data_IF_680022613051
#
_entry.id   IF_680022613051
#
_cell.length_a   1.000
_cell.length_b   1.000
_cell.length_c   1.000
_cell.angle_alpha   90.00
_cell.angle_beta   90.00
_cell.angle_gamma   90.00
#
_symmetry.space_group_name_H-M   'P 1'
#
loop_
_entity.id
_entity.type
_entity.pdbx_description
1 polymer ?
#
# COMPACT_ATOMS: atom_id res chain seq x y z
N UNK A 1 -16.35 -19.84 9.05
CA UNK A 1 -15.57 -20.35 9.13
C UNK A 1 -14.85 -20.82 8.03
N UNK A 2 -15.81 -21.52 7.27
CA UNK A 2 -15.04 -22.60 5.86
C UNK A 2 -14.14 -21.59 5.24
N UNK A 3 -15.25 -20.26 4.41
CA UNK A 3 -14.40 -19.83 4.01
C UNK A 3 -13.17 -19.30 4.05
N UNK A 4 -13.23 -18.94 5.49
CA UNK A 4 -11.40 -18.08 6.10
C UNK A 4 -10.49 -19.29 6.27
N UNK A 5 -10.86 -20.29 6.01
CA UNK A 5 -9.59 -22.14 6.30
C UNK A 5 -9.45 -21.94 5.28
N UNK A 6 -10.46 -21.91 4.03
CA UNK A 6 -10.33 -21.96 2.69
C UNK A 6 -9.07 -21.10 1.88
N UNK A 7 -9.59 -19.59 2.35
CA UNK A 7 -7.86 -18.76 1.76
C UNK A 7 -7.20 -18.91 2.99
N UNK A 8 -6.78 -19.46 4.12
CA UNK A 8 -5.46 -19.82 4.44
C UNK A 8 -4.67 -20.62 3.39
N UNK A 9 -5.60 -21.38 2.72
CA UNK A 9 -4.90 -22.12 1.80
C UNK A 9 -4.34 -21.71 0.36
N UNK A 10 -4.85 -20.81 0.10
CA UNK A 10 -4.84 -20.15 -1.17
C UNK A 10 -3.86 -18.83 -1.61
N UNK A 11 -3.08 -18.73 -2.35
CA UNK A 11 -2.04 -18.01 -2.64
C UNK A 11 -2.45 -16.54 -2.82
N UNK A 12 -3.91 -16.36 -2.84
CA UNK A 12 -4.43 -14.81 -3.12
C UNK A 12 -4.82 -13.98 -1.84
N UNK A 13 -4.52 -14.86 -0.47
CA UNK A 13 -5.20 -14.31 0.63
C UNK A 13 -3.89 -13.68 1.15
N UNK A 14 -2.86 -14.71 1.02
CA UNK A 14 -1.04 -14.10 0.86
C UNK A 14 -1.23 -13.11 0.02
N UNK A 15 -1.15 -12.73 -1.31
CA UNK A 15 -1.36 -12.04 -2.57
C UNK A 15 -1.62 -10.75 -1.86
N UNK A 16 -2.67 -10.59 -0.88
CA UNK A 16 -3.65 -9.54 -1.00
C UNK A 16 -2.89 -8.93 0.44
N UNK A 17 -2.75 -9.82 1.29
CA UNK A 17 -2.01 -9.59 2.59
C UNK A 17 -0.40 -8.56 2.35
N UNK A 18 0.55 -8.94 1.21
CA UNK A 18 1.73 -8.69 0.71
C UNK A 18 1.04 -7.31 0.36
N UNK A 19 0.18 -7.25 -0.57
CA UNK A 19 0.25 -5.74 -1.33
C UNK A 19 -0.38 -4.80 -0.03
N UNK A 20 -1.18 -4.94 0.70
CA UNK A 20 -2.14 -4.65 2.10
C UNK A 20 -0.34 -4.06 3.02
N UNK A 21 0.28 -4.45 3.23
CA UNK A 21 1.55 -4.19 4.05
C UNK A 21 2.44 -3.60 3.32
N UNK A 22 3.02 -3.89 1.68
CA UNK A 22 2.93 -3.31 1.21
C UNK A 22 3.29 -1.54 1.28
N UNK A 23 1.66 -1.56 1.24
CA UNK A 23 0.96 0.04 1.01
C UNK A 23 1.34 0.56 2.63
N UNK A 24 1.04 -0.24 3.46
CA UNK A 24 1.06 0.13 5.16
C UNK A 24 2.70 1.06 5.19
N UNK A 25 3.85 0.05 4.86
CA UNK A 25 5.24 -0.20 4.97
C UNK A 25 5.03 1.26 4.48
N UNK A 26 5.09 1.36 3.25
CA UNK A 26 5.53 2.90 2.44
C UNK A 26 4.73 4.04 3.13
N UNK A 27 3.53 4.11 3.33
CA UNK A 27 2.91 4.96 3.66
C UNK A 27 3.26 5.50 5.17
N UNK A 28 3.52 4.79 6.28
CA UNK A 28 4.30 4.94 7.24
C UNK A 28 5.85 5.55 7.63
N UNK A 29 6.41 5.29 6.08
CA UNK A 29 7.82 5.39 6.31
C UNK A 29 7.45 7.26 5.64
N UNK A 30 7.09 7.51 4.60
CA UNK A 30 6.55 8.74 4.08
C UNK A 30 5.71 9.80 5.02
N UNK A 31 4.85 9.14 6.34
CA UNK A 31 4.13 10.13 6.94
C UNK A 31 5.03 10.30 8.10
N UNK A 32 5.93 9.53 8.13
CA UNK A 32 7.03 9.72 9.55
C UNK A 32 8.34 10.55 8.83
N UNK A 33 8.88 10.37 7.62
CA UNK A 33 9.75 11.65 6.67
C UNK A 33 8.70 12.66 7.07
N UNK A 34 8.02 13.17 6.67
CA UNK A 34 7.26 14.44 6.64
C UNK A 34 6.51 15.24 7.79
N UNK A 35 7.15 13.98 9.02
CA UNK A 35 6.64 14.53 10.25
C UNK A 35 5.11 15.01 10.54
N UNK A 36 4.21 13.83 9.83
CA UNK A 36 2.94 14.48 10.33
C UNK A 36 2.53 13.43 11.27
N UNK A 37 2.13 13.96 12.73
CA UNK A 37 0.96 13.28 13.66
C UNK A 37 -0.28 13.09 13.27
N UNK A 38 -0.83 13.34 12.37
CA UNK A 38 -2.06 12.69 12.13
C UNK A 38 -2.37 11.55 12.15
N UNK A 39 -3.79 11.24 13.31
CA UNK A 39 -4.18 9.22 12.95
C UNK A 39 -5.34 9.11 12.37
N UNK A 40 -6.30 10.45 11.96
CA UNK A 40 -7.37 10.44 11.33
C UNK A 40 -7.29 9.79 9.96
N UNK A 41 -8.33 9.03 9.39
CA UNK A 41 -8.23 8.45 8.05
C UNK A 41 -8.38 9.57 7.22
N UNK A 42 -8.16 10.81 7.31
CA UNK A 42 -7.63 11.90 6.01
C UNK A 42 -6.34 12.00 5.91
N UNK A 43 -5.47 11.26 7.17
CA UNK A 43 -3.67 11.77 7.17
C UNK A 43 -3.48 11.08 5.94
N UNK A 44 -3.78 9.52 5.22
CA UNK A 44 -3.49 9.28 3.94
C UNK A 44 -4.09 10.47 2.67
N UNK A 45 -5.01 11.05 2.83
CA UNK A 45 -5.24 12.11 1.62
C UNK A 45 -4.21 13.29 1.96
N UNK A 46 -3.75 13.78 3.16
CA UNK A 46 -2.76 14.96 3.61
C UNK A 46 -1.45 14.18 3.22
N UNK A 47 -0.78 12.80 3.18
CA UNK A 47 0.51 12.82 3.02
C UNK A 47 0.63 12.34 1.46
N UNK A 48 -0.57 12.08 0.47
CA UNK A 48 -0.61 12.06 -1.13
C UNK A 48 -0.56 13.62 -1.27
N UNK A 49 -1.36 14.44 -0.97
CA UNK A 49 -1.20 15.83 -1.13
C UNK A 49 0.21 16.35 -1.13
N UNK A 50 0.43 16.41 0.51
CA UNK A 50 2.42 16.83 0.66
C UNK A 50 3.24 16.57 -0.28
N UNK A 51 3.22 14.72 -0.61
CA UNK A 51 3.97 14.39 -1.52
C UNK A 51 4.06 14.52 -2.89
N UNK A 52 2.95 15.25 -3.47
CA UNK A 52 2.47 15.60 -4.71
C UNK A 52 3.22 17.15 -5.03
N UNK A 53 3.52 17.58 -4.18
CA UNK A 53 4.20 19.49 -4.07
C UNK A 53 5.73 18.72 -3.99
N UNK A 54 5.95 17.90 -3.30
CA UNK A 54 7.82 17.61 -3.11
C UNK A 54 8.03 16.59 -4.27
N UNK A 55 7.56 15.33 -4.18
CA UNK A 55 7.98 14.62 -5.39
C UNK A 55 6.56 13.80 -6.33
N UNK A 56 6.19 14.43 -7.21
CA UNK A 56 5.30 13.54 -7.63
C UNK A 56 4.98 12.23 -8.49
N UNK A 57 6.26 12.25 -8.75
CA UNK A 57 6.68 10.81 -8.86
C UNK A 57 6.69 9.16 -7.64
N UNK A 58 7.30 9.97 -6.80
CA UNK A 58 7.04 9.04 -5.42
C UNK A 58 5.45 8.68 -4.90
N UNK A 59 4.73 10.27 -5.25
CA UNK A 59 3.44 10.51 -5.18
C UNK A 59 2.71 9.26 -6.08
N UNK A 60 2.73 9.47 -7.22
CA UNK A 60 1.90 8.44 -7.98
C UNK A 60 1.63 7.00 -7.13
N UNK A 61 3.20 6.97 -7.23
CA UNK A 61 3.76 5.20 -6.50
C UNK A 61 2.58 5.06 -5.39
N UNK A 62 3.16 5.68 -4.87
CA UNK A 62 2.40 5.78 -3.30
C UNK A 62 0.37 5.89 -3.25
N UNK A 63 -0.06 6.55 -4.66
CA UNK A 63 -1.25 6.51 -4.75
C UNK A 63 -1.52 5.37 -5.70
N UNK A 64 -0.78 5.05 -6.31
CA UNK A 64 -0.66 3.30 -6.70
C UNK A 64 -0.99 2.05 -5.93
N UNK A 65 -0.36 2.15 -4.85
CA UNK A 65 -0.30 1.26 -3.96
C UNK A 65 -1.53 1.19 -3.23
N UNK A 66 -2.19 2.80 -2.46
CA UNK A 66 -3.30 2.28 -1.80
C UNK A 66 -4.19 2.30 -2.76
N UNK A 67 -4.50 2.19 -3.89
CA UNK A 67 -5.99 1.85 -4.92
C UNK A 67 -5.70 0.15 -4.99
N UNK A 68 -4.69 -0.63 -5.19
CA UNK A 68 -3.89 -2.09 -4.76
C UNK A 68 -4.91 -2.31 -3.50
N UNK A 69 -4.19 -1.71 -2.30
CA UNK A 69 -4.69 -1.94 -1.42
C UNK A 69 -6.24 -1.92 -1.12
N UNK A 70 -7.07 -1.09 -1.47
CA UNK A 70 -8.69 -0.91 -1.26
C UNK A 70 -8.91 -1.63 -2.19
N UNK A 71 -7.94 -2.25 -3.64
CA UNK A 71 -8.57 -3.69 -3.92
C UNK A 71 -8.64 -4.86 -3.18
N UNK A 72 -7.52 -5.11 -2.99
CA UNK A 72 -7.04 -6.23 -1.92
C UNK A 72 -7.69 -6.33 -0.78
N UNK A 73 -8.80 -5.07 -0.06
CA UNK A 73 -8.93 -5.56 1.33
C UNK A 73 -10.62 -5.56 0.86
N UNK A 74 -10.91 -4.92 0.06
CA UNK A 74 -12.85 -4.59 -0.31
C UNK A 74 -13.43 -5.11 -1.47
N UNK A 75 -12.31 -5.38 -2.41
CA UNK A 75 -13.09 -5.95 -4.04
C UNK A 75 -12.38 -7.55 -3.94
N UNK A 76 -13.76 -8.60 -3.47
CA UNK A 76 -13.37 -9.77 -3.24
C UNK A 76 -13.94 -10.80 -4.97
N UNK A 77 -14.03 -10.23 -5.13
CA UNK A 77 -14.86 -10.60 -7.00
C UNK A 77 -13.17 -10.49 -7.55
N UNK A 78 -12.51 -9.20 -7.20
CA UNK A 78 -11.07 -9.55 -8.39
C UNK A 78 -10.35 -10.29 -7.52
N UNK A 79 -9.78 -11.21 -8.78
CA UNK A 79 -8.81 -12.20 -8.48
C UNK A 79 -6.78 -10.98 -8.64
N UNK A 80 -6.46 -11.56 -7.23
CA UNK A 80 -4.96 -10.81 -7.41
C UNK A 80 -3.98 -11.72 -8.27
N UNK A 81 -2.78 -11.58 -8.78
CA UNK A 81 -1.69 -12.80 -8.93
C UNK A 81 -0.66 -12.45 -8.14
N UNK A 82 0.54 -13.20 -8.32
CA UNK A 82 1.29 -12.97 -7.73
C UNK A 82 2.11 -11.20 -8.05
N UNK A 83 2.04 -11.25 -9.66
CA UNK A 83 2.87 -10.09 -10.21
C UNK A 83 1.73 -8.29 -9.29
N UNK A 84 1.05 -8.57 -8.77
CA UNK A 84 0.33 -7.89 -8.23
C UNK A 84 1.44 -7.64 -6.36
N UNK A 85 1.37 -8.62 -6.35
CA UNK A 85 2.10 -8.50 -5.30
C UNK A 85 4.12 -8.11 -5.24
N UNK A 86 4.33 -8.72 -6.59
CA UNK A 86 5.60 -8.12 -6.38
C UNK A 86 6.09 -6.86 -7.34
N UNK A 87 5.26 -6.22 -7.63
CA UNK A 87 4.82 -4.95 -7.83
C UNK A 87 4.76 -4.35 -6.90
N UNK A 88 3.75 -4.51 -6.11
CA UNK A 88 3.52 -4.01 -4.96
C UNK A 88 4.65 -3.61 -3.75
N UNK A 89 5.48 -4.99 -3.84
CA UNK A 89 6.95 -4.57 -3.16
C UNK A 89 8.19 -3.72 -3.69
N UNK A 90 7.86 -4.22 -4.94
CA UNK A 90 8.75 -3.16 -5.66
C UNK A 90 8.72 -1.98 -5.57
N UNK A 91 7.38 -1.49 -5.70
CA UNK A 91 7.14 0.42 -5.72
C UNK A 91 7.16 0.51 -3.92
N UNK A 92 6.92 -0.24 -3.07
CA UNK A 92 7.33 0.30 -1.63
C UNK A 92 8.53 0.22 -1.48
N UNK A 93 9.42 -0.49 -1.90
CA UNK A 93 10.92 -0.28 -1.93
C UNK A 93 11.21 0.71 -2.49
N UNK A 94 10.95 1.21 -3.52
CA UNK A 94 11.55 2.58 -4.21
C UNK A 94 11.01 4.02 -3.70
N UNK A 95 9.77 3.67 -2.79
CA UNK A 95 9.47 4.99 -2.13
C UNK A 95 10.08 4.60 -0.49
N UNK A 96 10.45 4.07 0.09
CA UNK A 96 10.90 3.73 1.07
C UNK A 96 12.59 4.26 1.38
N UNK A 97 13.43 4.03 -0.10
CA UNK A 97 14.29 4.29 -0.23
C UNK A 97 14.67 5.67 -0.29
N UNK A 98 13.32 6.44 -1.35
CA UNK A 98 13.17 8.09 -1.51
C UNK A 98 13.17 8.78 -0.22
N UNK A 99 11.85 8.41 0.36
CA UNK A 99 11.92 8.88 1.99
C UNK A 99 12.65 8.13 3.21
N UNK A 100 13.35 7.65 2.85
CA UNK A 100 14.46 7.34 4.37
C UNK A 100 15.94 8.45 4.01
N UNK A 101 16.23 8.94 2.89
CA UNK A 101 17.34 9.76 2.64
C UNK A 101 16.98 11.29 2.77
#
# INVERSE_FOLDING_TARGET
MDLARELGKNNEAKIRTAVGRAYYASFLTARNAMAIDEKTPEVHRMVLSMLYRKNPVIANKLHYLRRQRNIADYDTELVMGADDADKAVKLAGEIMVEMSG
#
